data_IF_823385530017
#
_entry.id   IF_823385530017
#
_cell.length_a   1.000
_cell.length_b   1.000
_cell.length_c   1.000
_cell.angle_alpha   90.00
_cell.angle_beta   90.00
_cell.angle_gamma   90.00
#
_symmetry.space_group_name_H-M   'P 1'
#
loop_
_entity.id
_entity.type
_entity.pdbx_description
1 polymer ?
#
# COMPACT_ATOMS: atom_id res chain seq x y z
N UNK A 1 3.82 10.30 45.01
CA UNK A 1 3.35 8.98 44.17
C UNK A 1 2.70 9.67 42.80
N UNK A 2 2.83 9.00 41.70
CA UNK A 2 2.33 9.23 40.44
C UNK A 2 0.36 8.37 40.41
N UNK A 3 -0.51 9.81 40.33
CA UNK A 3 -1.98 9.09 40.47
C UNK A 3 -2.29 9.17 39.38
N UNK A 4 -1.82 9.66 38.19
CA UNK A 4 -2.25 10.20 37.07
C UNK A 4 -2.62 8.67 35.98
N UNK A 5 -1.84 7.80 36.03
CA UNK A 5 -2.26 6.32 34.96
C UNK A 5 -3.07 5.37 35.87
N UNK A 6 -4.22 5.56 36.99
CA UNK A 6 -4.99 5.37 37.95
C UNK A 6 -6.36 5.91 37.65
N UNK A 7 -6.29 6.91 36.83
CA UNK A 7 -7.28 7.76 36.20
C UNK A 7 -8.06 7.65 34.99
N UNK A 8 -8.96 7.17 34.76
CA UNK A 8 -9.79 6.95 33.93
C UNK A 8 -10.00 8.24 32.75
N UNK A 9 -9.61 9.04 32.79
CA UNK A 9 -9.54 10.14 31.87
C UNK A 9 -7.99 10.28 31.45
N UNK A 10 -6.68 9.70 31.57
CA UNK A 10 -5.48 10.12 31.48
C UNK A 10 -5.35 9.39 30.19
N UNK A 11 -5.09 10.13 29.25
CA UNK A 11 -5.00 10.17 27.70
C UNK A 11 -3.98 9.17 27.38
N UNK A 12 -2.97 9.13 27.89
CA UNK A 12 -1.93 7.96 27.36
C UNK A 12 -2.05 6.15 28.09
N UNK A 13 -3.59 5.98 28.58
CA UNK A 13 -3.55 5.05 28.91
C UNK A 13 -4.19 4.38 27.82
N UNK A 14 -3.88 2.77 27.78
CA UNK A 14 -4.25 1.87 26.06
C UNK A 14 -5.39 2.19 26.10
N UNK A 15 -6.73 1.89 27.22
CA UNK A 15 -8.14 2.05 26.64
C UNK A 15 -8.38 3.32 26.04
N UNK A 16 -8.06 4.29 26.23
CA UNK A 16 -8.10 5.77 25.88
C UNK A 16 -7.53 6.05 24.53
N UNK A 17 -6.11 5.69 24.47
CA UNK A 17 -5.48 5.57 23.13
C UNK A 17 -6.00 4.78 22.38
N UNK A 18 -6.76 3.68 22.76
CA UNK A 18 -7.42 3.01 21.27
C UNK A 18 -9.04 3.68 21.11
N UNK A 19 -9.52 4.23 21.80
CA UNK A 19 -10.85 5.26 21.60
C UNK A 19 -10.25 5.90 20.42
N UNK A 20 -9.23 7.03 21.03
CA UNK A 20 -9.18 7.79 19.78
C UNK A 20 -8.84 6.82 18.43
N UNK A 21 -7.80 6.51 18.57
CA UNK A 21 -7.48 5.08 17.52
C UNK A 21 -8.94 4.91 16.87
N UNK A 22 -10.16 4.62 17.48
CA UNK A 22 -10.93 4.19 16.68
C UNK A 22 -12.04 5.43 16.22
N UNK A 23 -11.76 6.31 16.92
CA UNK A 23 -12.48 7.52 16.10
C UNK A 23 -12.28 8.47 14.92
N UNK A 24 -10.84 8.27 15.35
CA UNK A 24 -9.59 8.35 14.06
C UNK A 24 -10.11 7.55 13.02
N UNK A 25 -10.17 6.47 13.08
CA UNK A 25 -10.36 5.57 12.04
C UNK A 25 -11.78 5.77 11.32
N UNK A 26 -12.51 6.05 12.01
CA UNK A 26 -13.91 6.14 11.84
C UNK A 26 -14.08 7.50 11.01
N UNK A 27 -13.25 8.44 11.43
CA UNK A 27 -13.71 9.96 10.30
C UNK A 27 -12.54 9.44 9.29
N UNK A 28 -11.42 9.07 9.39
CA UNK A 28 -11.00 8.03 7.64
C UNK A 28 -12.15 7.83 6.69
N UNK A 29 -12.21 6.92 7.41
CA UNK A 29 -13.30 6.13 6.70
C UNK A 29 -14.65 6.81 5.94
N UNK A 30 -15.00 7.50 7.06
CA UNK A 30 -16.40 8.94 6.53
C UNK A 30 -15.78 9.81 5.33
N UNK A 31 -14.49 10.03 5.54
CA UNK A 31 -13.66 11.09 4.75
C UNK A 31 -13.77 10.46 3.25
N UNK A 32 -13.07 9.17 3.30
CA UNK A 32 -13.14 8.16 2.29
C UNK A 32 -14.52 8.20 1.13
N UNK A 33 -15.29 7.86 2.28
CA UNK A 33 -16.71 7.23 1.61
C UNK A 33 -17.21 8.91 1.17
N UNK A 34 -17.21 9.72 2.15
CA UNK A 34 -17.60 11.30 0.89
C UNK A 34 -16.97 11.37 -0.10
N UNK A 35 -15.76 11.67 -0.27
CA UNK A 35 -14.60 11.35 -1.63
C UNK A 35 -14.83 10.43 -2.63
N UNK A 36 -15.11 9.17 -1.96
CA UNK A 36 -15.55 8.32 -3.41
C UNK A 36 -17.07 8.84 -4.12
N UNK A 37 -17.98 8.66 -3.05
CA UNK A 37 -18.95 9.47 -3.46
C UNK A 37 -19.08 10.71 -4.68
N UNK A 38 -17.94 11.79 -4.59
CA UNK A 38 -17.84 12.95 -4.82
C UNK A 38 -17.32 12.86 -6.45
N UNK A 39 -16.63 11.48 -6.51
CA UNK A 39 -15.25 11.35 -7.73
C UNK A 39 -16.71 10.44 -8.41
N UNK A 40 -17.69 9.44 -8.08
CA UNK A 40 -18.49 8.87 -8.37
C UNK A 40 -19.77 10.23 -9.36
N UNK A 41 -20.10 10.95 -8.46
CA UNK A 41 -20.90 11.79 -8.71
C UNK A 41 -20.32 12.98 -10.24
N UNK A 42 -19.10 13.12 -10.03
CA UNK A 42 -18.09 13.89 -10.70
C UNK A 42 -18.13 12.99 -12.76
N UNK A 43 -17.58 11.95 -12.01
CA UNK A 43 -18.35 10.64 -13.29
C UNK A 43 -19.10 10.63 -13.74
N UNK A 44 -20.50 10.34 -13.26
CA UNK A 44 -21.97 10.32 -13.27
C UNK A 44 -22.45 11.77 -14.41
N UNK A 45 -21.57 12.76 -13.58
CA UNK A 45 -21.78 14.44 -14.44
C UNK A 45 -20.86 14.22 -15.90
N UNK A 46 -19.99 13.79 -15.66
CA UNK A 46 -19.25 14.16 -17.28
C UNK A 46 -19.53 13.34 -18.38
N UNK A 47 -20.33 11.85 -17.42
CA UNK A 47 -20.87 11.22 -18.67
C UNK A 47 -22.69 11.35 -18.98
N UNK A 48 -23.09 12.39 -18.33
CA UNK A 48 -24.23 12.65 -18.43
C UNK A 48 -24.05 14.36 -19.20
N UNK A 49 -23.05 15.04 -19.32
CA UNK A 49 -22.75 15.79 -20.52
C UNK A 49 -22.66 15.59 -21.62
N UNK A 50 -21.59 14.04 -22.08
CA UNK A 50 -21.54 13.26 -23.38
C UNK A 50 -22.54 12.90 -23.21
N UNK A 51 -23.47 11.97 -23.22
CA UNK A 51 -24.24 11.29 -23.21
C UNK A 51 -25.46 13.05 -23.99
N UNK A 52 -25.50 13.88 -23.18
CA UNK A 52 -26.33 15.03 -23.75
C UNK A 52 -25.96 15.43 -24.99
N UNK A 53 -25.06 16.09 -25.19
CA UNK A 53 -23.72 16.55 -26.62
C UNK A 53 -24.20 15.45 -27.77
N UNK A 54 -24.05 14.47 -27.38
CA UNK A 54 -24.46 12.98 -28.42
C UNK A 54 -25.74 13.19 -29.03
N UNK A 55 -26.37 13.40 -27.59
CA UNK A 55 -27.98 13.25 -28.10
C UNK A 55 -28.29 14.52 -28.58
N UNK A 56 -27.67 15.80 -28.59
CA UNK A 56 -27.83 17.35 -29.36
C UNK A 56 -27.46 16.48 -30.67
N UNK A 57 -26.33 15.99 -31.16
CA UNK A 57 -25.47 15.76 -32.12
C UNK A 57 -26.48 14.61 -33.04
N UNK A 58 -26.85 13.71 -32.88
CA UNK A 58 -27.85 12.79 -33.65
C UNK A 58 -29.36 13.95 -33.58
N UNK A 59 -29.60 14.73 -32.54
CA UNK A 59 -30.97 15.44 -33.24
C UNK A 59 -30.46 16.43 -34.24
N UNK A 60 -29.62 17.32 -33.94
CA UNK A 60 -28.84 18.16 -35.12
C UNK A 60 -28.90 17.34 -36.47
N UNK A 61 -27.82 16.26 -36.75
CA UNK A 61 -27.95 15.71 -38.03
C UNK A 61 -29.41 15.13 -37.98
N UNK A 62 -30.35 14.96 -37.43
CA UNK A 62 -31.95 14.44 -37.57
C UNK A 62 -32.66 15.38 -38.67
N UNK A 63 -32.78 15.99 -37.88
CA UNK A 63 -33.36 17.59 -38.41
C UNK A 63 -32.77 17.82 -39.67
N UNK A 64 -31.42 17.77 -39.96
CA UNK A 64 -30.58 18.41 -41.53
C UNK A 64 -30.84 17.24 -42.33
N UNK A 65 -30.67 16.11 -41.91
CA UNK A 65 -31.68 14.85 -43.09
C UNK A 65 -32.66 14.70 -43.43
N UNK A 66 -33.54 15.89 -42.33
CA UNK A 66 -35.37 15.70 -43.04
C UNK A 66 -34.92 16.77 -43.87
N UNK A 67 -34.04 17.90 -43.89
CA UNK A 67 -34.52 18.88 -44.88
C UNK A 67 -33.88 18.55 -46.07
N UNK A 68 -33.46 17.35 -46.09
CA UNK A 68 -32.39 16.81 -47.58
C UNK A 68 -33.11 16.00 -48.04
N UNK A 69 -34.54 15.86 -48.25
CA UNK A 69 -35.11 14.18 -48.72
C UNK A 69 -35.55 14.49 -50.25
N UNK A 70 -35.45 15.79 -50.30
CA UNK A 70 -35.85 16.15 -51.94
C UNK A 70 -35.08 16.32 -53.18
N UNK A 71 -33.31 16.06 -52.60
CA UNK A 71 -32.63 16.04 -53.82
C UNK A 71 -31.24 15.13 -53.35
N UNK A 72 -30.86 14.41 -54.40
CA UNK A 72 -29.67 13.69 -55.40
C UNK A 72 -29.00 12.39 -54.43
N UNK A 73 -28.94 11.28 -54.71
CA UNK A 73 -28.20 10.31 -55.50
C UNK A 73 -26.57 11.43 -55.58
N UNK A 74 -25.26 10.72 -55.08
CA UNK A 74 -24.17 10.55 -55.70
C UNK A 74 -23.18 10.35 -54.77
N UNK A 75 -22.32 9.64 -55.50
CA UNK A 75 -21.41 8.76 -54.53
C UNK A 75 -20.42 9.73 -53.71
N UNK A 76 -19.86 8.62 -52.63
CA UNK A 76 -19.15 9.01 -51.58
C UNK A 76 -17.95 8.22 -51.55
N UNK A 77 -17.03 7.78 -52.46
CA UNK A 77 -15.84 7.54 -52.32
C UNK A 77 -14.78 8.38 -51.15
N UNK A 78 -14.61 8.03 -49.82
CA UNK A 78 -13.53 8.37 -48.61
C UNK A 78 -13.72 7.18 -47.68
N UNK A 79 -14.03 6.02 -47.69
CA UNK A 79 -14.09 5.48 -46.46
C UNK A 79 -12.66 4.69 -46.77
N UNK A 80 -11.68 5.47 -45.79
CA UNK A 80 -10.56 3.80 -46.12
C UNK A 80 -10.44 2.81 -44.35
N UNK A 81 -11.39 2.36 -45.23
CA UNK A 81 -11.77 0.79 -43.82
C UNK A 81 -10.77 0.23 -44.50
N UNK A 82 -9.97 -0.39 -43.97
CA UNK A 82 -9.01 -1.27 -44.52
C UNK A 82 -9.61 -2.92 -43.51
N UNK A 83 -10.13 -3.85 -44.71
CA UNK A 83 -11.25 -4.59 -44.65
C UNK A 83 -10.50 -5.06 -43.90
N UNK A 84 -10.47 -5.88 -42.88
CA UNK A 84 -9.39 -7.06 -42.29
C UNK A 84 -10.12 -8.18 -42.76
N UNK A 85 -8.83 -8.67 -43.70
CA UNK A 85 -9.00 -9.83 -44.81
C UNK A 85 -9.44 -11.30 -44.12
N UNK A 86 -9.22 -11.43 -42.64
CA UNK A 86 -9.24 -12.72 -41.59
C UNK A 86 -10.85 -12.68 -41.20
N UNK A 87 -11.15 -11.92 -41.23
CA UNK A 87 -12.84 -11.68 -40.55
C UNK A 87 -14.09 -10.88 -40.96
N UNK A 88 -13.50 -10.31 -42.29
CA UNK A 88 -14.67 -9.85 -43.31
C UNK A 88 -15.24 -8.48 -41.90
N UNK A 89 -14.41 -8.25 -40.80
CA UNK A 89 -14.95 -7.14 -39.90
C UNK A 89 -14.25 -5.85 -40.87
N UNK A 90 -14.91 -4.58 -40.70
CA UNK A 90 -14.42 -3.11 -41.03
C UNK A 90 -14.17 -2.76 -40.09
N UNK A 91 -12.79 -2.48 -39.87
CA UNK A 91 -12.26 -2.21 -38.51
C UNK A 91 -12.00 -0.07 -39.01
N UNK A 92 -12.57 0.47 -38.47
CA UNK A 92 -12.73 1.76 -38.60
C UNK A 92 -11.80 2.46 -38.22
N UNK A 93 -11.00 1.98 -37.30
CA UNK A 93 -9.58 2.58 -36.30
C UNK A 93 -8.21 1.92 -36.74
N UNK A 94 -8.39 1.03 -37.82
CA UNK A 94 -7.24 0.14 -38.19
C UNK A 94 -5.97 1.17 -37.93
N UNK A 95 -5.92 2.31 -38.80
CA UNK A 95 -5.05 3.33 -38.54
C UNK A 95 -4.48 3.98 -37.53
N UNK A 96 -5.68 4.19 -36.65
CA UNK A 96 -5.26 4.64 -35.14
C UNK A 96 -4.94 3.94 -34.88
N UNK A 97 -4.96 2.56 -34.60
CA UNK A 97 -4.68 1.25 -34.06
C UNK A 97 -3.40 1.49 -34.42
N UNK A 98 -2.83 1.26 -35.26
CA UNK A 98 -1.53 1.49 -35.77
C UNK A 98 -0.36 2.33 -35.54
N UNK A 99 -1.04 3.64 -35.22
CA UNK A 99 -0.12 5.05 -34.45
C UNK A 99 -0.11 4.43 -33.52
N UNK A 100 -1.48 4.21 -32.36
CA UNK A 100 -1.19 3.45 -31.14
C UNK A 100 -0.45 2.70 -30.60
N UNK A 101 -0.01 1.89 -31.67
CA UNK A 101 0.88 0.87 -31.51
C UNK A 101 1.98 1.20 -31.90
N UNK A 102 2.17 1.90 -32.68
CA UNK A 102 3.40 2.48 -32.98
C UNK A 102 4.23 3.44 -31.67
N UNK A 103 2.96 3.86 -31.24
CA UNK A 103 3.66 5.28 -29.62
C UNK A 103 3.89 4.07 -29.18
N UNK A 104 3.54 3.18 -28.67
CA UNK A 104 3.36 2.30 -27.09
C UNK A 104 4.20 1.23 -27.04
N UNK A 105 4.82 0.71 -28.44
CA UNK A 105 6.04 -0.35 -28.80
C UNK A 105 7.17 0.51 -28.55
N UNK A 106 7.13 1.52 -29.05
CA UNK A 106 8.10 2.86 -28.76
C UNK A 106 8.00 3.59 -27.10
N UNK A 107 7.29 2.76 -26.34
CA UNK A 107 6.99 3.42 -24.99
C UNK A 107 8.31 3.60 -24.22
N UNK A 108 9.18 4.24 -23.79
CA UNK A 108 10.15 4.84 -23.02
C UNK A 108 10.66 3.56 -22.24
N UNK A 109 11.63 3.12 -22.54
CA UNK A 109 12.25 2.03 -22.28
C UNK A 109 13.30 2.05 -20.45
N UNK A 110 13.03 3.45 -20.35
CA UNK A 110 13.46 3.69 -19.28
C UNK A 110 12.25 4.17 -18.23
N UNK A 111 10.97 4.79 -17.98
CA UNK A 111 9.84 4.63 -17.65
C UNK A 111 9.80 3.03 -17.05
N UNK A 112 9.86 1.68 -18.10
CA UNK A 112 9.65 0.38 -18.03
C UNK A 112 10.65 0.13 -16.93
N UNK A 113 11.61 0.29 -16.71
CA UNK A 113 12.42 0.02 -15.80
C UNK A 113 12.63 0.90 -14.62
N UNK A 114 12.55 2.15 -14.55
CA UNK A 114 11.83 2.78 -13.50
C UNK A 114 10.83 2.60 -12.65
N UNK A 115 9.53 1.87 -13.26
CA UNK A 115 8.24 0.96 -12.54
C UNK A 115 8.87 -0.34 -12.00
N UNK A 116 9.57 -0.62 -12.88
CA UNK A 116 10.05 -2.00 -12.15
C UNK A 116 10.99 -2.35 -10.96
N UNK A 117 11.62 -0.90 -10.95
CA UNK A 117 12.72 -0.61 -9.53
C UNK A 117 11.88 0.20 -8.25
N UNK A 118 11.12 0.66 -8.63
CA UNK A 118 10.01 0.81 -7.58
C UNK A 118 9.20 0.03 -6.88
N UNK A 119 8.81 -1.11 -8.03
CA UNK A 119 8.22 -2.35 -7.54
C UNK A 119 9.34 -2.91 -6.69
N UNK A 120 9.87 -3.81 -6.78
CA UNK A 120 11.40 -4.32 -6.30
C UNK A 120 11.67 -3.51 -5.33
N UNK A 121 11.76 -2.11 -5.25
CA UNK A 121 12.11 -1.11 -3.56
C UNK A 121 11.04 -1.15 -2.41
N UNK A 122 9.73 -1.56 -3.19
CA UNK A 122 8.92 -1.64 -2.41
C UNK A 122 8.53 -2.54 -1.98
N UNK A 123 9.07 -3.90 -3.18
CA UNK A 123 8.64 -5.38 -2.43
C UNK A 123 9.99 -5.67 -1.00
N UNK A 124 11.29 -5.47 -1.68
CA UNK A 124 12.31 -5.26 -0.57
C UNK A 124 11.82 -4.33 0.88
N UNK A 125 11.39 -3.60 0.82
CA UNK A 125 11.04 -2.61 2.06
C UNK A 125 9.68 -2.92 2.73
N UNK A 126 8.86 -4.04 2.04
CA UNK A 126 8.20 -4.87 2.57
C UNK A 126 8.81 -6.42 2.67
N UNK A 127 9.83 -6.62 2.53
CA UNK A 127 10.46 -7.78 2.92
C UNK A 127 10.04 -9.13 2.26
N UNK A 128 9.19 -8.79 0.82
CA UNK A 128 8.93 -10.00 -0.06
C UNK A 128 9.90 -10.48 -0.82
N UNK A 129 10.59 -9.29 -1.73
CA UNK A 129 11.86 -9.41 -2.03
C UNK A 129 12.98 -9.15 -1.45
N UNK A 130 14.02 -10.33 -1.11
CA UNK A 130 15.04 -10.03 -0.47
C UNK A 130 16.24 -10.65 -1.58
N UNK A 131 17.17 -10.00 -1.75
CA UNK A 131 18.13 -10.28 -2.29
C UNK A 131 19.41 -11.25 -1.85
N UNK A 132 19.92 -12.26 -2.48
CA UNK A 132 20.88 -13.46 -1.49
C UNK A 132 22.12 -12.73 -1.58
N UNK A 133 22.18 -12.64 0.03
CA UNK A 133 23.65 -11.97 -0.11
C UNK A 133 23.60 -10.48 0.56
N UNK A 134 22.41 -10.00 0.67
CA UNK A 134 22.19 -9.11 0.44
C UNK A 134 22.74 -8.14 2.41
N UNK A 135 23.53 -7.62 2.30
CA UNK A 135 24.38 -7.22 3.65
C UNK A 135 25.71 -8.03 3.57
N UNK A 136 26.06 -8.96 3.02
CA UNK A 136 27.49 -9.29 2.56
C UNK A 136 28.31 -8.32 2.55
N UNK A 137 29.69 -8.44 2.76
CA UNK A 137 30.94 -7.91 2.33
C UNK A 137 30.94 -7.17 0.78
N UNK A 138 30.49 -8.40 -0.05
CA UNK A 138 30.92 -8.54 -1.89
C UNK A 138 29.15 -7.74 -1.49
N UNK A 139 28.30 -7.92 -1.45
CA UNK A 139 27.34 -7.05 -2.07
C UNK A 139 27.07 -5.83 -1.48
N UNK A 140 27.55 -5.21 -0.47
CA UNK A 140 28.32 -3.69 -0.06
C UNK A 140 29.60 -3.64 -0.77
N UNK A 141 30.25 -4.21 -1.67
CA UNK A 141 31.59 -3.75 -2.47
C UNK A 141 32.67 -3.31 -1.62
N UNK A 142 32.97 -4.48 -0.19
CA UNK A 142 33.94 -3.81 0.81
C UNK A 142 34.60 -4.63 1.22
N UNK A 143 35.69 -4.04 0.44
CA UNK A 143 36.86 -5.30 0.29
C UNK A 143 37.69 -5.24 2.40
N UNK A 144 37.44 -6.42 2.33
CA UNK A 144 37.93 -6.88 3.61
C UNK A 144 39.36 -6.42 4.07
N UNK A 145 39.87 -6.32 5.25
CA UNK A 145 41.32 -5.51 5.84
C UNK A 145 41.92 -6.51 5.69
N UNK A 146 41.81 -7.87 5.39
CA UNK A 146 42.84 -8.92 4.85
C UNK A 146 43.17 -8.84 3.07
N UNK A 147 42.35 -8.33 2.76
CA UNK A 147 42.45 -7.78 1.19
C UNK A 147 42.96 -6.38 0.66
N UNK A 148 42.97 -5.78 1.55
CA UNK A 148 43.37 -4.44 1.61
C UNK A 148 45.34 -4.93 1.80
N UNK A 149 46.03 -4.55 0.85
CA UNK A 149 47.27 -4.14 0.88
C UNK A 149 47.50 -2.68 1.44
N UNK A 150 48.59 -2.89 2.89
CA UNK A 150 48.71 -1.81 3.07
C UNK A 150 49.84 -0.90 2.56
N UNK A 151 48.97 0.55 2.17
CA UNK A 151 49.62 0.86 1.07
C UNK A 151 50.93 1.75 1.98
N UNK A 152 52.19 1.25 1.20
CA UNK A 152 53.38 1.55 1.59
C UNK A 152 53.85 3.08 0.89
N UNK A 153 53.48 4.21 1.76
CA UNK A 153 53.91 5.39 1.55
C UNK A 153 55.46 5.56 0.87
N UNK A 154 55.40 5.21 -0.34
CA UNK A 154 56.09 5.41 -1.45
C UNK A 154 56.45 7.70 -1.23
N UNK A 155 57.36 7.34 -0.50
CA UNK A 155 58.59 8.86 -0.33
C UNK A 155 59.12 8.81 -1.37
N UNK A 156 59.34 9.70 -2.18
CA UNK A 156 60.52 10.18 -3.23
C UNK A 156 61.42 8.89 -3.86
N UNK A 157 61.11 9.14 -5.26
CA UNK A 157 61.89 8.97 -6.09
C UNK A 157 62.37 7.38 -6.82
N UNK A 158 61.74 7.49 -8.15
CA UNK A 158 62.12 7.42 -9.01
C UNK A 158 60.90 7.05 -10.50
N UNK A 159 61.26 7.10 -11.62
CA UNK A 159 60.49 6.73 -12.57
C UNK A 159 60.75 5.50 -13.70
N UNK A 160 59.67 5.04 -14.07
CA UNK A 160 59.95 3.96 -14.91
C UNK A 160 60.01 2.47 -14.68
N UNK A 161 58.86 1.75 -14.77
CA UNK A 161 58.55 0.17 -15.44
C UNK A 161 57.69 0.10 -15.42
N UNK A 162 56.32 -0.36 -16.38
CA UNK A 162 55.90 -1.20 -16.56
C UNK A 162 56.51 -2.49 -16.87
N UNK A 163 55.49 -3.39 -16.76
CA UNK A 163 55.73 -4.97 -16.99
C UNK A 163 56.91 -6.09 -16.35
N UNK A 164 55.65 -7.01 -15.90
CA UNK A 164 56.40 -8.53 -15.94
C UNK A 164 57.36 -8.67 -14.58
N UNK A 165 56.46 -9.69 -13.60
CA UNK A 165 57.04 -10.69 -12.96
C UNK A 165 56.23 -11.46 -12.33
N UNK A 166 55.13 -12.37 -13.69
CA UNK A 166 54.99 -13.80 -13.29
C UNK A 166 55.99 -14.46 -12.73
N UNK A 167 56.47 -15.49 -12.12
CA UNK A 167 56.75 -16.90 -11.63
C UNK A 167 58.45 -16.86 -11.06
N UNK A 168 58.03 -17.50 -9.92
CA UNK A 168 58.95 -18.58 -9.47
C UNK A 168 59.77 -17.69 -7.86
N UNK A 169 59.08 -18.46 -7.05
CA UNK A 169 60.63 -19.63 -6.13
C UNK A 169 59.83 -20.62 -5.83
N UNK A 170 60.13 -21.76 -5.72
CA UNK A 170 59.65 -23.33 -5.67
C UNK A 170 61.07 -24.01 -5.05
N UNK A 171 60.56 -23.89 -3.73
CA UNK A 171 61.45 -25.43 -2.95
C UNK A 171 60.84 -26.18 -2.16
N UNK A 172 60.19 -27.18 -2.47
CA UNK A 172 60.89 -28.35 -2.15
C UNK A 172 61.55 -28.57 -0.53
N UNK A 173 61.40 -29.82 -0.06
CA UNK A 173 61.04 -31.01 0.21
C UNK A 173 61.27 -31.63 1.85
N UNK A 174 60.76 -32.53 2.05
CA UNK A 174 61.84 -33.50 3.38
C UNK A 174 61.40 -33.19 4.40
N UNK A 175 61.29 -33.96 5.75
CA UNK A 175 61.39 -35.46 5.49
C UNK A 175 60.75 -35.93 6.86
N UNK A 176 59.14 -37.01 6.72
CA UNK A 176 59.62 -38.05 8.00
C UNK A 176 58.94 -37.76 9.02
N UNK A 177 58.35 -38.58 9.98
CA UNK A 177 57.62 -39.84 9.65
C UNK A 177 57.15 -40.24 10.77
N UNK A 178 56.24 -41.38 11.23
CA UNK A 178 56.39 -42.09 12.15
C UNK A 178 54.42 -42.67 12.78
N UNK A 179 53.76 -43.61 11.94
CA UNK A 179 53.00 -44.34 12.69
C UNK A 179 52.12 -44.55 13.80
N UNK A 180 50.77 -44.98 13.23
CA UNK A 180 50.36 -45.76 14.29
C UNK A 180 49.89 -45.58 15.43
N UNK A 181 48.55 -46.13 15.09
CA UNK A 181 47.62 -47.34 16.39
C UNK A 181 47.46 -46.44 17.88
N UNK A 182 46.12 -47.13 18.36
CA UNK A 182 45.74 -47.16 19.28
C UNK A 182 44.62 -46.83 20.47
N UNK A 183 43.35 -47.08 20.30
CA UNK A 183 42.62 -46.88 21.24
C UNK A 183 41.87 -45.93 21.99
N UNK A 184 40.24 -46.20 21.67
CA UNK A 184 39.63 -46.44 22.65
C UNK A 184 39.82 -45.55 24.39
N UNK A 185 38.11 -45.16 24.69
CA UNK A 185 37.41 -44.85 25.41
C UNK A 185 37.80 -43.88 26.69
N UNK A 186 36.97 -43.15 26.79
CA UNK A 186 36.19 -42.82 28.24
C UNK A 186 35.23 -41.90 27.96
N UNK A 187 33.69 -41.97 27.75
CA UNK A 187 32.67 -41.36 28.55
C UNK A 187 32.48 -41.26 30.01
N UNK A 188 32.60 -40.21 31.24
CA UNK A 188 32.43 -40.19 32.21
C UNK A 188 32.57 -38.83 32.27
N UNK A 189 31.74 -37.66 33.00
CA UNK A 189 30.92 -38.19 34.03
C UNK A 189 30.27 -36.55 34.19
N UNK A 190 28.71 -36.69 34.47
CA UNK A 190 27.95 -36.09 35.44
C UNK A 190 26.98 -34.81 34.75
N UNK A 191 25.59 -35.73 35.00
CA UNK A 191 24.57 -35.41 35.24
C UNK A 191 25.13 -34.80 36.77
N UNK A 192 23.54 -33.58 36.81
CA UNK A 192 23.02 -32.92 37.83
C UNK A 192 21.86 -32.48 37.36
N UNK A 193 20.81 -33.18 37.43
CA UNK A 193 19.12 -32.95 37.45
C UNK A 193 19.03 -31.94 38.98
N UNK A 194 18.40 -30.22 38.64
CA UNK A 194 17.80 -29.74 39.51
C UNK A 194 16.15 -30.35 38.73
N UNK A 195 15.13 -30.32 38.80
CA UNK A 195 13.81 -30.14 38.26
C UNK A 195 13.65 -28.78 39.27
N UNK A 196 12.72 -28.22 39.05
CA UNK A 196 11.84 -27.03 39.68
C UNK A 196 11.13 -26.64 38.90
N UNK A 197 9.83 -27.75 39.05
CA UNK A 197 8.63 -27.74 38.97
C UNK A 197 8.07 -26.46 39.92
N UNK A 198 7.35 -25.42 38.94
CA UNK A 198 6.54 -24.18 40.11
C UNK A 198 4.97 -24.53 39.41
N UNK A 199 4.58 -25.47 40.25
CA UNK A 199 2.89 -25.20 40.85
C UNK A 199 2.66 -23.68 40.80
N UNK A 200 1.03 -24.05 40.21
CA UNK A 200 0.43 -23.05 39.69
C UNK A 200 -0.64 -22.97 41.78
N UNK A 201 -0.41 -21.56 41.49
CA UNK A 201 -2.07 -21.36 42.37
C UNK A 201 -2.28 -19.70 42.10
N UNK A 202 -3.54 -20.18 41.35
CA UNK A 202 -4.42 -18.90 41.39
C UNK A 202 -5.64 -18.70 42.02
N UNK A 203 -5.36 -17.79 43.26
CA UNK A 203 -6.14 -17.69 44.18
C UNK A 203 -7.24 -16.76 43.25
N UNK A 204 -8.26 -17.03 43.11
CA UNK A 204 -9.25 -16.13 42.32
C UNK A 204 -10.12 -15.80 44.14
N UNK A 205 -10.28 -14.42 44.44
CA UNK A 205 -10.90 -13.47 45.05
C UNK A 205 -11.54 -13.01 44.44
N UNK A 206 -13.28 -14.05 44.55
CA UNK A 206 -14.12 -12.99 44.27
C UNK A 206 -14.85 -11.98 45.53
N UNK A 207 -14.66 -10.88 45.09
CA UNK A 207 -15.03 -9.97 45.95
C UNK A 207 -16.97 -9.87 44.82
N UNK A 208 -17.64 -10.34 46.18
CA UNK A 208 -19.18 -9.86 45.96
C UNK A 208 -19.32 -8.76 46.39
N UNK A 209 -19.51 -7.36 45.64
CA UNK A 209 -20.63 -6.13 45.41
C UNK A 209 -21.72 -6.02 45.37
N UNK A 210 -22.78 -6.09 46.29
CA UNK A 210 -24.22 -5.98 45.56
C UNK A 210 -24.36 -4.56 45.82
N UNK A 211 -24.82 -4.28 44.61
CA UNK A 211 -25.55 -3.01 44.06
C UNK A 211 -26.59 -3.39 43.10
N UNK A 212 -27.71 -3.73 44.23
CA UNK A 212 -29.08 -3.65 43.56
C UNK A 212 -29.45 -2.01 42.77
N UNK A 213 -28.78 -1.94 41.43
CA UNK A 213 -29.67 -0.76 40.68
C UNK A 213 -30.62 -1.41 39.46
N UNK A 214 -31.44 -1.23 39.86
CA UNK A 214 -32.44 -1.82 38.58
C UNK A 214 -32.61 -1.04 37.31
N UNK A 215 -31.48 -1.54 36.52
CA UNK A 215 -31.63 -0.41 34.96
C UNK A 215 -31.71 -1.50 34.09
N UNK A 216 -32.94 -1.08 34.13
CA UNK A 216 -33.86 -1.23 32.64
C UNK A 216 -32.74 -1.34 31.35
N UNK A 217 -32.42 -2.41 30.71
CA UNK A 217 -31.45 -2.45 30.02
C UNK A 217 -32.42 -2.06 28.40
N UNK A 218 -32.01 -0.83 28.75
CA UNK A 218 -32.53 -0.16 27.07
C UNK A 218 -31.36 0.11 26.15
N UNK A 219 -31.83 -0.98 25.18
CA UNK A 219 -30.56 -1.22 24.16
C UNK A 219 -30.06 0.30 23.18
N UNK A 220 -28.85 0.24 23.16
CA UNK A 220 -28.43 1.48 22.30
C UNK A 220 -29.20 2.25 21.38
N UNK A 221 -30.19 1.58 20.45
CA UNK A 221 -31.00 1.32 19.87
C UNK A 221 -32.13 2.62 20.25
N UNK A 222 -32.95 2.04 21.31
CA UNK A 222 -34.07 2.72 21.95
C UNK A 222 -33.42 4.06 22.42
N UNK A 223 -32.06 4.13 23.04
CA UNK A 223 -31.07 5.48 23.54
C UNK A 223 -31.51 6.47 22.34
N UNK A 224 -30.73 5.72 20.89
CA UNK A 224 -30.79 7.07 19.89
C UNK A 224 -32.14 7.45 19.54
N UNK A 225 -33.41 6.79 19.54
CA UNK A 225 -34.48 7.22 19.37
C UNK A 225 -35.09 7.85 20.31
N UNK A 226 -34.57 7.21 21.60
CA UNK A 226 -35.42 8.71 22.53
C UNK A 226 -34.93 9.66 22.53
N UNK A 227 -33.23 10.16 22.00
CA UNK A 227 -32.60 11.30 21.61
C UNK A 227 -33.25 12.20 20.68
N UNK A 228 -33.41 11.21 19.35
CA UNK A 228 -34.17 11.83 18.16
C UNK A 228 -35.35 12.12 18.62
N UNK A 229 -36.19 11.79 19.41
CA UNK A 229 -37.64 12.28 19.55
C UNK A 229 -37.33 13.55 20.46
N UNK A 230 -36.80 13.77 21.13
CA UNK A 230 -36.17 14.69 21.92
C UNK A 230 -36.04 15.86 20.96
N UNK A 231 -34.80 15.51 19.74
CA UNK A 231 -34.94 16.73 18.58
C UNK A 231 -35.79 16.99 17.89
N UNK A 232 -36.58 16.52 17.56
CA UNK A 232 -37.88 16.30 16.87
C UNK A 232 -38.70 17.38 17.67
N UNK A 233 -38.97 17.01 18.88
CA UNK A 233 -39.54 18.08 19.45
C UNK A 233 -39.20 19.68 19.72
N UNK A 234 -38.18 19.27 19.88
CA UNK A 234 -37.60 21.03 20.10
C UNK A 234 -37.45 21.54 18.36
N UNK A 235 -37.46 20.64 17.42
CA UNK A 235 -37.32 21.30 16.48
C UNK A 235 -39.10 22.03 16.09
N UNK A 236 -40.13 21.38 16.48
CA UNK A 236 -41.58 21.93 16.33
C UNK A 236 -41.90 22.81 17.37
N UNK A 237 -40.99 23.03 18.55
CA UNK A 237 -41.41 24.28 19.33
C UNK A 237 -40.42 25.38 18.66
N UNK A 238 -39.42 25.46 17.88
CA UNK A 238 -38.73 27.08 17.15
C UNK A 238 -39.55 26.66 15.83
N UNK A 239 -40.06 26.11 15.72
CA UNK A 239 -40.90 26.42 14.50
C UNK A 239 -42.29 27.14 14.92
N UNK A 240 -43.06 27.02 15.88
CA UNK A 240 -43.90 27.39 16.27
C UNK A 240 -43.52 29.00 16.79
N UNK A 241 -42.11 29.12 17.32
CA UNK A 241 -42.28 30.11 17.90
C UNK A 241 -41.73 31.02 16.79
N UNK A 242 -41.08 30.52 15.46
CA UNK A 242 -40.86 31.35 14.33
C UNK A 242 -41.85 31.53 13.93
N UNK A 243 -43.02 30.76 14.24
CA UNK A 243 -44.49 31.15 13.14
C UNK A 243 -44.88 32.50 14.16
N UNK A 244 -45.08 31.95 15.16
CA UNK A 244 -45.49 32.93 16.04
C UNK A 244 -44.96 34.79 15.67
N UNK A 245 -43.65 34.61 15.90
CA UNK A 245 -42.52 35.67 15.81
C UNK A 245 -42.99 36.58 14.23
N UNK A 246 -42.90 35.31 13.15
CA UNK A 246 -43.36 35.99 11.95
C UNK A 246 -44.27 36.67 11.99
N UNK A 247 -45.80 35.78 12.64
CA UNK A 247 -47.22 36.79 13.03
C UNK A 247 -47.12 38.04 13.48
N UNK A 248 -46.19 37.99 14.38
CA UNK A 248 -45.83 39.81 15.10
C UNK A 248 -45.05 40.63 14.14
N UNK A 249 -44.11 40.48 13.05
CA UNK A 249 -43.65 40.71 12.39
C UNK A 249 -44.39 41.44 10.48
N UNK A 250 -45.56 40.98 11.49
CA UNK A 250 -46.58 41.32 10.01
C UNK A 250 -47.75 41.78 10.78
#
# INVERSE_FOLDING_TARGET
>A
MNILPKKRWHVRTKENVARVRRDQKKAAEEEERIKERALLAEREYRMNILRRNAGQRVMESFDYAESKTSESQSLGEGGSGVIDEKSGHINFFADLEREELANTEKGNKEYAAEKRKEKDEFESKLGILKYLGEGSKEFMKEVPWYEKNPQRALSTGDSLSQANNDKRFKEEERTSSVSEEKKKSRSHRKERHKGKEKRHHKLKRKKKHRSSHSESSESEEDKVEKFAKLRAERLKREECERQRAKQLLN
#
